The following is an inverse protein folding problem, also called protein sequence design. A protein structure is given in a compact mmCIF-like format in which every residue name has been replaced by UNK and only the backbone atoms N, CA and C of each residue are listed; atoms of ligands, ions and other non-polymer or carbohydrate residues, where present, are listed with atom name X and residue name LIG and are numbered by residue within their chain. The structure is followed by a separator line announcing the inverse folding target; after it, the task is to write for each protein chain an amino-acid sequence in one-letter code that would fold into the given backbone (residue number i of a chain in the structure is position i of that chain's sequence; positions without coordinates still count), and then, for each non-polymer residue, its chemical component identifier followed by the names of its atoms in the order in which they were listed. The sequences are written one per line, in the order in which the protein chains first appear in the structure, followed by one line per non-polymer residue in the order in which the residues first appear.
data_IF_590132993310
#
_entry.id   IF_590132993310
#
_cell.length_a   1.000
_cell.length_b   1.000
_cell.length_c   1.000
_cell.angle_alpha   90.00
_cell.angle_beta   90.00
_cell.angle_gamma   90.00
#
_symmetry.space_group_name_H-M   'P 1'
#
loop_
_entity.id
_entity.type
_entity.pdbx_description
1 polymer ?
#
# COMPACT_ATOMS: atom_id res chain seq x y z
N UNK A 1 -17.33 10.69 13.13
CA UNK A 1 -16.94 9.02 12.81
C UNK A 1 -17.48 8.47 14.14
N UNK A 2 -18.06 7.29 14.15
CA UNK A 2 -18.56 6.53 15.03
C UNK A 2 -17.77 4.99 14.91
N UNK A 3 -17.33 4.66 15.92
CA UNK A 3 -16.56 3.34 15.67
C UNK A 3 -17.04 2.04 14.82
N UNK A 4 -17.83 2.40 14.50
CA UNK A 4 -18.49 1.32 13.09
C UNK A 4 -18.52 1.91 11.98
N UNK A 5 -18.11 3.15 11.85
CA UNK A 5 -17.98 3.88 10.94
C UNK A 5 -16.05 2.77 10.10
N UNK A 6 -15.53 3.70 11.06
CA UNK A 6 -14.34 3.00 10.82
C UNK A 6 -13.71 1.95 10.64
N UNK A 7 -14.62 0.92 11.35
CA UNK A 7 -14.50 -0.29 10.49
C UNK A 7 -14.73 -0.91 9.52
N UNK A 8 -16.12 -0.17 9.34
CA UNK A 8 -16.57 -0.25 7.78
C UNK A 8 -16.13 0.04 7.06
N UNK A 9 -15.44 1.35 7.05
CA UNK A 9 -14.49 2.09 6.30
C UNK A 9 -12.95 0.94 5.94
N UNK A 10 -12.42 0.82 7.09
CA UNK A 10 -11.31 -0.20 7.30
C UNK A 10 -11.19 -1.38 6.23
N UNK A 11 -12.67 -2.25 6.39
CA UNK A 11 -12.30 -3.01 5.93
C UNK A 11 -12.98 -2.97 4.49
N UNK A 12 -13.48 -1.90 3.90
CA UNK A 12 -14.10 -1.25 2.75
C UNK A 12 -12.19 -1.29 1.65
N UNK A 13 -11.49 -0.26 2.88
CA UNK A 13 -10.18 -0.20 2.32
C UNK A 13 -9.13 -1.56 1.89
N UNK A 14 -9.32 -2.16 3.18
CA UNK A 14 -8.58 -3.88 2.93
C UNK A 14 -9.23 -4.49 1.85
N UNK A 15 -10.40 -4.67 1.63
CA UNK A 15 -10.77 -5.60 0.28
C UNK A 15 -10.24 -4.95 -0.83
N UNK A 16 -10.64 -3.49 -0.91
CA UNK A 16 -10.86 -2.90 -2.10
C UNK A 16 -8.88 -2.51 -2.97
N UNK A 17 -8.10 -2.53 -1.52
CA UNK A 17 -6.80 -1.76 -1.63
C UNK A 17 -6.47 -3.19 -3.04
N UNK A 18 -6.34 -4.23 -2.38
CA UNK A 18 -5.83 -5.35 -3.80
C UNK A 18 -6.44 -5.73 -4.79
N UNK A 19 -7.60 -5.16 -4.83
CA UNK A 19 -7.87 -5.39 -6.01
C UNK A 19 -8.37 -4.08 -7.29
N UNK A 20 -7.83 -4.56 -8.09
CA UNK A 20 -7.99 -3.51 -9.56
C UNK A 20 -9.23 -2.55 -9.77
N UNK A 21 -9.78 -2.14 -8.41
CA UNK A 21 -11.09 -1.41 -8.75
C UNK A 21 -11.26 0.34 -7.75
N UNK A 22 -9.88 0.55 -8.07
CA UNK A 22 -9.67 2.41 -7.08
C UNK A 22 -10.41 2.40 -6.03
N UNK A 23 -9.35 1.59 -4.21
CA UNK A 23 -9.74 1.58 -3.43
C UNK A 23 -10.10 3.47 -2.98
N UNK A 24 -9.32 4.09 -3.06
CA UNK A 24 -9.92 6.06 -3.30
C UNK A 24 -11.04 6.78 -3.57
N UNK A 25 -11.52 5.77 -4.65
CA UNK A 25 -12.58 6.25 -5.25
C UNK A 25 -13.55 5.69 -4.56
N UNK A 26 -14.02 4.15 -4.09
CA UNK A 26 -14.52 3.68 -3.03
C UNK A 26 -14.60 3.91 -1.43
N UNK A 27 -13.81 4.58 -1.12
CA UNK A 27 -13.51 5.03 -0.08
C UNK A 27 -13.92 6.57 -0.13
N UNK A 28 -13.62 7.67 -0.76
CA UNK A 28 -14.45 8.48 -1.09
C UNK A 28 -15.76 8.86 -0.86
N UNK A 29 -16.24 7.71 -2.08
CA UNK A 29 -17.53 7.87 -2.00
C UNK A 29 -18.74 7.22 -0.58
N UNK A 30 -17.64 6.38 0.06
CA UNK A 30 -18.70 5.57 1.24
C UNK A 30 -18.22 6.50 2.77
N UNK A 31 -17.35 7.44 2.37
CA UNK A 31 -17.49 8.53 3.34
C UNK A 31 -18.43 9.58 2.97
N UNK A 32 -18.87 10.13 1.71
CA UNK A 32 -19.66 10.55 1.20
C UNK A 32 -21.14 10.25 1.55
N UNK A 33 -21.15 9.50 1.39
CA UNK A 33 -22.90 8.86 2.34
C UNK A 33 -22.94 8.75 3.36
N UNK A 34 -21.55 8.77 4.15
CA UNK A 34 -21.97 8.65 6.06
C UNK A 34 -21.81 10.16 6.16
N UNK A 35 -23.35 10.42 6.12
CA UNK A 35 -23.40 11.80 7.32
C UNK A 35 -22.93 12.12 8.06
N UNK A 36 -22.27 13.68 8.15
CA UNK A 36 -21.61 14.52 9.21
C UNK A 36 -19.59 13.82 9.55
N UNK A 37 -19.51 13.47 7.93
CA UNK A 37 -17.82 13.04 7.88
C UNK A 37 -17.12 14.38 7.67
N UNK A 38 -16.75 15.33 9.08
CA UNK A 38 -16.29 16.48 9.34
C UNK A 38 -15.04 15.76 9.05
N UNK A 39 -14.34 16.58 8.32
CA UNK A 39 -12.78 16.61 7.91
C UNK A 39 -12.01 15.84 9.37
N UNK A 40 -11.00 14.99 9.16
CA UNK A 40 -10.23 15.16 8.23
C UNK A 40 -9.71 13.47 7.52
N UNK A 41 -10.83 13.50 6.63
CA UNK A 41 -11.06 11.87 5.65
C UNK A 41 -9.57 11.66 5.34
N UNK A 42 -8.35 12.95 5.22
CA UNK A 42 -7.04 12.63 4.46
C UNK A 42 -6.38 11.75 5.49
N UNK A 43 -6.19 12.97 7.11
CA UNK A 43 -5.25 11.78 7.48
C UNK A 43 -6.07 10.13 7.88
N UNK A 44 -7.58 10.30 7.85
CA UNK A 44 -7.86 8.39 7.97
C UNK A 44 -7.64 7.45 6.91
N UNK A 45 -7.74 8.39 5.80
CA UNK A 45 -7.17 7.16 4.87
C UNK A 45 -5.85 7.27 4.60
N UNK A 46 -4.75 8.11 5.26
CA UNK A 46 -3.75 7.60 5.00
C UNK A 46 -3.13 6.58 6.30
N UNK A 47 -3.92 7.05 6.83
CA UNK A 47 -3.65 5.46 8.60
C UNK A 47 -4.12 3.92 7.71
N UNK A 48 -5.40 4.09 7.05
CA UNK A 48 -5.73 2.94 6.27
C UNK A 48 -4.68 2.31 5.29
N UNK A 49 -4.21 3.00 4.93
CA UNK A 49 -3.53 2.77 3.70
C UNK A 49 -2.16 2.66 3.95
N UNK A 50 -1.65 2.87 5.54
CA UNK A 50 -0.78 2.74 6.05
C UNK A 50 -1.32 0.93 7.00
N UNK A 51 -2.02 0.82 7.26
CA UNK A 51 -2.75 -0.36 8.04
C UNK A 51 -2.49 -1.17 6.58
N UNK A 52 -2.88 -1.14 5.31
CA UNK A 52 -2.64 -2.19 3.85
C UNK A 52 -1.65 -2.38 3.94
N UNK A 53 -0.82 -1.51 3.75
CA UNK A 53 1.05 -1.42 3.44
C UNK A 53 1.15 -2.72 4.85
N UNK A 54 1.06 -2.12 5.99
CA UNK A 54 1.71 -3.31 7.15
C UNK A 54 1.36 -4.53 6.79
N UNK A 55 -0.14 -4.95 6.52
CA UNK A 55 -0.34 -6.45 6.09
C UNK A 55 0.53 -7.11 4.88
N UNK A 56 0.54 -6.13 3.94
CA UNK A 56 1.35 -7.13 3.04
C UNK A 56 2.64 -6.76 2.98
N UNK A 57 3.51 -5.70 4.23
CA UNK A 57 4.76 -6.12 4.95
C UNK A 57 4.63 -7.78 5.49
N UNK A 58 4.01 -7.45 6.23
CA UNK A 58 3.87 -8.44 7.22
C UNK A 58 3.65 -10.20 6.45
N UNK A 59 2.73 -10.40 5.61
CA UNK A 59 2.67 -11.06 4.70
C UNK A 59 3.85 -11.84 3.74
N UNK A 60 4.47 -10.44 2.97
CA UNK A 60 5.43 -11.15 2.27
C UNK A 60 6.70 -10.48 3.22
N UNK A 61 7.09 -10.55 4.66
CA UNK A 61 7.92 -10.53 5.05
C UNK A 61 9.32 -11.06 4.87
N UNK A 62 9.04 -12.39 4.54
CA UNK A 62 10.30 -13.24 4.50
C UNK A 62 11.06 -13.04 3.46
N UNK A 63 10.05 -12.89 1.91
CA UNK A 63 10.58 -12.20 0.96
C UNK A 63 11.63 -10.86 0.91
N UNK A 64 10.81 -10.23 1.91
CA UNK A 64 11.45 -8.90 1.91
C UNK A 64 12.83 -8.81 2.20
N UNK A 65 13.19 -9.35 3.52
CA UNK A 65 14.40 -9.81 3.97
C UNK A 65 14.95 -10.58 2.85
N UNK A 66 14.83 -11.35 2.15
CA UNK A 66 15.39 -12.11 0.71
C UNK A 66 16.05 -11.11 -0.28
N UNK A 67 15.08 -9.90 -0.69
CA UNK A 67 14.94 -9.15 -1.34
C UNK A 67 16.02 -8.14 -1.17
N UNK A 68 16.16 -7.95 0.66
CA UNK A 68 16.90 -6.71 1.00
C UNK A 68 18.56 -7.07 1.56
N UNK A 69 18.32 -8.65 1.82
CA UNK A 69 19.95 -9.27 2.04
C UNK A 69 20.53 -9.90 0.74
N UNK A 70 19.76 -10.43 -0.25
CA UNK A 70 20.08 -10.40 -1.15
C UNK A 70 21.25 -9.74 -2.40
N UNK A 71 22.21 -8.33 -1.95
CA UNK A 71 22.47 -7.94 -2.73
C UNK A 71 24.52 -8.35 -1.78
N UNK A 72 24.32 -9.09 -0.25
CA UNK A 72 24.99 -9.85 -0.06
C UNK A 72 25.04 -10.77 0.10
N UNK A 73 24.32 -11.81 -0.65
CA UNK A 73 24.38 -13.24 -0.24
C UNK A 73 24.82 -13.71 -1.59
N UNK A 74 25.43 -15.04 -1.86
CA UNK A 74 25.96 -15.67 -3.19
C UNK A 74 25.41 -16.68 -3.32
N UNK A 75 24.49 -16.34 -4.97
CA UNK A 75 24.15 -18.38 -5.51
C UNK A 75 22.87 -17.97 -5.72
N UNK A 76 22.34 -18.83 -6.95
CA UNK A 76 21.66 -18.90 -8.15
C UNK A 76 20.12 -18.16 -7.75
N UNK A 77 19.44 -18.76 -6.59
CA UNK A 77 18.74 -17.58 -6.10
C UNK A 77 18.68 -15.99 -5.34
N UNK A 78 19.86 -15.77 -5.38
CA UNK A 78 20.30 -14.64 -5.08
C UNK A 78 20.43 -13.07 -5.91
N UNK A 79 20.49 -14.43 -6.87
CA UNK A 79 20.81 -13.48 -8.56
C UNK A 79 19.39 -13.49 -8.99
N UNK A 80 18.63 -14.00 -8.97
CA UNK A 80 17.04 -13.57 -9.35
C UNK A 80 16.34 -12.77 -8.21
N UNK A 81 16.80 -12.89 -7.09
CA UNK A 81 16.59 -11.60 -5.86
C UNK A 81 16.85 -10.20 -6.42
N UNK A 82 17.99 -10.10 -6.84
CA UNK A 82 18.84 -9.00 -7.15
C UNK A 82 18.50 -8.87 -8.26
N UNK A 83 17.99 -9.27 -8.95
CA UNK A 83 17.44 -8.88 -10.28
C UNK A 83 15.62 -8.68 -10.38
N UNK A 84 15.17 -9.23 -8.86
CA UNK A 84 13.60 -8.76 -8.95
C UNK A 84 13.97 -7.27 -8.25
N UNK A 85 15.19 -6.82 -6.62
CA UNK A 85 15.17 -5.82 -6.73
C UNK A 85 15.42 -4.24 -7.66
N UNK A 86 16.41 -5.01 -8.33
CA UNK A 86 16.53 -3.89 -9.51
C UNK A 86 15.61 -3.38 -10.70
N UNK A 87 14.72 -4.78 -10.67
CA UNK A 87 13.37 -4.19 -11.47
C UNK A 87 12.45 -3.32 -10.68
N UNK A 88 12.30 -3.76 -9.67
CA UNK A 88 11.31 -2.75 -8.33
C UNK A 88 11.76 -1.50 -8.51
N UNK A 89 13.17 -1.29 -8.31
CA UNK A 89 13.66 -0.19 -8.65
C UNK A 89 13.38 0.97 -9.78
N UNK A 90 13.67 0.32 -10.76
CA UNK A 90 13.97 0.96 -11.65
C UNK A 90 12.12 1.34 -12.35
N UNK A 91 11.34 -0.08 -12.00
CA UNK A 91 10.04 0.53 -12.22
C UNK A 91 9.48 1.72 -10.88
N UNK A 92 9.54 1.73 -9.86
CA UNK A 92 9.68 2.98 -9.09
C UNK A 92 9.79 4.49 -9.43
N UNK A 93 11.12 4.49 -10.14
CA UNK A 93 12.26 5.35 -10.35
C UNK A 93 11.06 6.62 -10.69
N UNK A 94 10.13 6.60 -12.22
CA UNK A 94 9.60 7.20 -13.17
C UNK A 94 8.48 7.45 -12.18
N UNK A 95 7.75 6.55 -11.34
CA UNK A 95 6.39 7.01 -10.82
C UNK A 95 7.05 8.24 -9.53
N UNK A 96 8.21 8.39 -9.12
CA UNK A 96 8.51 9.09 -8.20
C UNK A 96 8.97 10.16 -8.55
N UNK A 97 9.90 10.21 -9.90
CA UNK A 97 10.05 11.41 -10.48
C UNK A 97 8.46 12.18 -10.81
N UNK A 98 8.09 11.56 -10.85
CA UNK A 98 6.40 12.08 -11.96
C UNK A 98 5.81 12.83 -10.60
N UNK A 99 5.22 11.83 -9.49
CA UNK A 99 5.07 12.41 -8.63
C UNK A 99 5.89 13.55 -7.79
N UNK A 100 7.36 13.81 -8.04
CA UNK A 100 7.83 14.85 -7.10
C UNK A 100 7.39 16.20 -8.42
N UNK A 101 7.46 16.12 -9.47
CA UNK A 101 7.18 17.04 -10.30
C UNK A 101 6.02 17.41 -10.68
N UNK A 102 4.79 17.06 -10.16
CA UNK A 102 3.39 17.17 -10.10
C UNK A 102 2.78 17.48 -9.11
#
# INVERSE_FOLDING_TARGET
MTFVDAILLGLLQGATEFLPVSSSGHLALAQNLLDDFAQPGLVFDILLHVGTMVAVIGYFWRDLIGLLTSPWRRGDTALIQRRMLLLIILGSIPTAIIGLTC
#
